data_IF_479684996209
#
_entry.id   IF_479684996209
#
_cell.length_a   1.000
_cell.length_b   1.000
_cell.length_c   1.000
_cell.angle_alpha   90.00
_cell.angle_beta   90.00
_cell.angle_gamma   90.00
#
_symmetry.space_group_name_H-M   'P 1'
#
loop_
_entity.id
_entity.type
_entity.pdbx_description
1 polymer ?
#
# COMPACT_ATOMS: atom_id res chain seq x y z
N UNK A 1 -9.50 -8.05 19.16
CA UNK A 1 -9.12 -8.42 18.03
C UNK A 1 -9.55 -7.17 17.35
N UNK A 2 -9.00 -6.05 16.47
CA UNK A 2 -9.95 -5.01 15.16
C UNK A 2 -10.65 -5.77 13.95
N UNK A 3 -11.83 -5.04 14.54
CA UNK A 3 -12.39 -5.77 13.23
C UNK A 3 -12.18 -4.52 11.87
N UNK A 4 -11.88 -4.78 10.89
CA UNK A 4 -12.33 -4.19 9.78
C UNK A 4 -13.17 -3.94 9.04
N UNK A 5 -13.23 -2.66 8.72
CA UNK A 5 -14.48 -1.87 8.05
C UNK A 5 -13.99 -1.63 6.49
N UNK A 6 -15.28 -2.40 5.66
CA UNK A 6 -15.04 -1.86 3.93
C UNK A 6 -14.86 -0.70 4.05
N UNK A 7 -14.79 -0.27 2.39
CA UNK A 7 -13.97 1.39 2.36
C UNK A 7 -13.38 2.12 3.39
N UNK A 8 -13.08 2.06 4.06
CA UNK A 8 -12.34 2.23 5.23
C UNK A 8 -11.06 1.45 5.44
N UNK A 9 -10.60 0.15 5.87
CA UNK A 9 -9.54 -0.06 6.08
C UNK A 9 -9.34 -0.45 4.83
N UNK A 10 -10.07 -0.94 4.10
CA UNK A 10 -9.73 -2.39 2.64
C UNK A 10 -11.13 -2.05 1.78
N UNK A 11 -11.05 -2.09 0.68
CA UNK A 11 -11.93 -2.24 -0.41
C UNK A 11 -11.69 -3.17 -1.62
N UNK A 12 -12.70 -3.94 -1.68
CA UNK A 12 -12.46 -4.95 -3.03
C UNK A 12 -12.01 -4.45 -4.68
N UNK A 13 -11.19 -4.78 -5.46
CA UNK A 13 -10.72 -4.13 -6.31
C UNK A 13 -11.49 -4.53 -7.57
N UNK A 14 -11.47 -4.04 -9.08
CA UNK A 14 -12.51 -4.90 -10.15
C UNK A 14 -11.77 -6.28 -10.23
N UNK A 15 -10.78 -6.70 -9.47
CA UNK A 15 -9.76 -7.68 -10.19
C UNK A 15 -10.67 -9.12 -9.08
N UNK A 16 -11.38 -8.40 -7.98
CA UNK A 16 -11.87 -9.28 -7.20
C UNK A 16 -10.68 -9.28 -5.43
N UNK A 17 -9.68 -8.63 -5.69
CA UNK A 17 -8.99 -8.95 -4.76
C UNK A 17 -9.29 -7.46 -3.71
N UNK A 18 -8.78 -8.24 -2.62
CA UNK A 18 -8.93 -7.30 -1.17
C UNK A 18 -7.57 -5.80 -0.83
N UNK A 19 -7.74 -4.94 -0.97
CA UNK A 19 -7.09 -3.86 -1.32
C UNK A 19 -7.13 -2.95 0.09
N UNK A 20 -5.71 -3.05 0.76
CA UNK A 20 -5.56 -2.27 2.36
C UNK A 20 -5.64 -1.28 1.94
N UNK A 21 -5.99 0.16 2.28
CA UNK A 21 -6.20 1.11 2.22
C UNK A 21 -4.88 2.13 2.87
N UNK A 22 -4.37 3.08 2.89
CA UNK A 22 -3.33 4.03 3.77
C UNK A 22 -3.76 4.19 4.68
N UNK A 23 -5.19 4.57 5.49
CA UNK A 23 -5.20 4.82 6.74
C UNK A 23 -5.24 3.26 7.54
N UNK A 24 -5.55 1.83 7.04
CA UNK A 24 -5.43 0.40 8.01
C UNK A 24 -3.49 0.76 7.77
N UNK A 25 -2.68 1.15 7.24
CA UNK A 25 -1.25 0.74 7.36
C UNK A 25 -0.90 2.09 7.92
N UNK A 26 -1.82 3.18 8.25
CA UNK A 26 -1.28 3.91 9.56
C UNK A 26 -1.32 3.13 10.24
N UNK A 27 -2.37 2.91 10.68
CA UNK A 27 -3.13 2.61 11.99
C UNK A 27 -2.20 0.96 12.39
N UNK A 28 -1.63 0.25 11.69
CA UNK A 28 -0.97 -0.96 11.90
C UNK A 28 0.03 -0.30 12.06
N UNK A 29 0.94 0.91 11.87
CA UNK A 29 2.12 1.60 12.23
C UNK A 29 3.82 1.34 11.82
N UNK A 30 3.25 -0.02 11.16
CA UNK A 30 4.76 0.13 10.24
C UNK A 30 5.03 -0.30 8.70
N UNK A 31 5.94 -0.40 8.00
CA UNK A 31 5.99 -1.22 6.58
C UNK A 31 6.28 -2.56 7.03
N UNK A 32 5.40 -3.38 6.22
CA UNK A 32 5.84 -4.66 6.45
C UNK A 32 6.32 -5.73 4.96
N UNK A 33 6.63 -4.90 4.16
CA UNK A 33 8.18 -5.49 3.36
C UNK A 33 7.11 -5.86 2.28
N UNK A 34 5.74 -5.81 1.70
CA UNK A 34 5.05 -6.50 0.90
C UNK A 34 5.13 -5.67 -0.73
N UNK A 35 5.34 -4.28 -0.50
CA UNK A 35 4.80 -3.46 -1.61
C UNK A 35 3.41 -3.41 -1.90
N UNK A 36 3.35 -3.06 -0.59
CA UNK A 36 1.24 -2.44 -0.98
C UNK A 36 1.20 -1.16 -1.41
N UNK A 37 -0.05 -1.25 -2.34
CA UNK A 37 -0.42 -0.09 -3.14
C UNK A 37 -0.65 0.92 -2.65
N UNK A 38 -1.29 1.43 -1.05
CA UNK A 38 -1.27 2.33 -0.48
C UNK A 38 -0.14 2.59 0.70
N UNK A 39 1.08 1.88 -0.05
CA UNK A 39 1.94 1.89 1.60
C UNK A 39 2.38 3.73 1.73
N UNK A 40 2.47 3.76 3.23
CA UNK A 40 2.18 5.70 3.26
C UNK A 40 3.61 5.24 4.05
N UNK A 41 4.74 4.55 3.96
CA UNK A 41 6.25 4.52 4.47
C UNK A 41 7.13 4.41 3.39
N UNK A 42 6.84 4.59 2.11
CA UNK A 42 7.81 4.73 1.06
C UNK A 42 8.62 3.19 0.75
N UNK A 43 7.68 2.30 1.25
CA UNK A 43 8.26 0.83 0.93
C UNK A 43 10.14 0.45 1.68
N UNK A 44 9.82 1.36 3.05
CA UNK A 44 10.78 1.16 4.01
C UNK A 44 11.30 -0.17 3.86
N UNK A 45 10.79 -1.16 4.34
CA UNK A 45 11.19 -2.55 5.01
C UNK A 45 11.13 -3.45 3.23
N UNK A 46 10.78 -2.93 2.24
CA UNK A 46 10.82 -3.72 1.24
C UNK A 46 12.03 -3.91 0.75
N UNK A 47 12.73 -4.57 0.39
CA UNK A 47 13.95 -4.84 -0.28
C UNK A 47 14.33 -4.12 -1.66
N UNK A 48 15.58 -3.47 -1.91
CA UNK A 48 16.11 -2.64 -2.62
C UNK A 48 15.64 -2.66 -4.28
N UNK A 49 15.60 -4.22 -4.29
CA UNK A 49 16.01 -4.47 -5.76
C UNK A 49 14.16 -4.13 -6.40
N UNK A 50 13.75 -5.00 -5.26
CA UNK A 50 11.76 -4.13 -5.68
C UNK A 50 11.20 -2.80 -5.32
N UNK A 51 12.05 -2.33 -4.18
CA UNK A 51 11.89 -0.91 -3.63
C UNK A 51 11.97 0.13 -4.67
N UNK A 52 12.79 0.39 -5.47
CA UNK A 52 12.91 1.62 -6.11
C UNK A 52 12.03 0.88 -7.76
N UNK A 53 11.29 0.02 -8.37
CA UNK A 53 10.49 -0.42 -9.24
C UNK A 53 9.00 0.07 -8.82
N UNK A 54 8.79 0.05 -7.12
CA UNK A 54 7.25 0.13 -7.04
C UNK A 54 7.66 1.59 -6.33
N UNK A 55 8.86 2.41 -6.29
CA UNK A 55 8.45 3.86 -5.90
C UNK A 55 8.30 4.75 -7.72
N UNK A 56 8.81 3.91 -8.52
CA UNK A 56 9.33 4.49 -9.78
C UNK A 56 7.92 4.76 -10.22
N UNK A 57 6.82 3.20 -9.94
CA UNK A 57 5.36 2.86 -10.76
C UNK A 57 4.73 3.88 -9.56
N UNK A 58 4.60 4.39 -8.40
CA UNK A 58 3.78 5.52 -7.90
C UNK A 58 3.96 6.46 -8.66
N UNK A 59 4.95 7.05 -8.90
CA UNK A 59 5.08 8.29 -9.27
C UNK A 59 4.46 8.59 -10.69
N UNK A 60 4.75 7.00 -11.40
CA UNK A 60 3.94 7.40 -13.03
C UNK A 60 2.54 7.56 -12.97
N UNK A 61 2.00 6.63 -11.89
CA UNK A 61 0.49 6.43 -11.70
C UNK A 61 0.06 8.34 -11.39
N UNK A 62 0.53 8.63 -10.04
CA UNK A 62 0.18 10.19 -9.87
C UNK A 62 0.73 11.19 -11.00
N UNK A 63 0.81 11.02 -12.00
CA UNK A 63 1.32 11.82 -13.32
C UNK A 63 1.86 12.70 -12.84
N UNK A 64 3.25 12.49 -11.82
CA UNK A 64 4.78 13.07 -11.53
C UNK A 64 5.67 12.80 -12.64
N UNK A 65 5.15 13.67 -13.79
CA UNK A 65 6.30 12.89 -15.25
C UNK A 65 7.62 14.39 -15.05
#
# INVERSE_FOLDING_TARGET
MKQLEENIDFYYNEQGYMVLTEKYHRERGYCCGNGCLHCPFDYEKVPDDKKERLLAARRQKNGEA
#
